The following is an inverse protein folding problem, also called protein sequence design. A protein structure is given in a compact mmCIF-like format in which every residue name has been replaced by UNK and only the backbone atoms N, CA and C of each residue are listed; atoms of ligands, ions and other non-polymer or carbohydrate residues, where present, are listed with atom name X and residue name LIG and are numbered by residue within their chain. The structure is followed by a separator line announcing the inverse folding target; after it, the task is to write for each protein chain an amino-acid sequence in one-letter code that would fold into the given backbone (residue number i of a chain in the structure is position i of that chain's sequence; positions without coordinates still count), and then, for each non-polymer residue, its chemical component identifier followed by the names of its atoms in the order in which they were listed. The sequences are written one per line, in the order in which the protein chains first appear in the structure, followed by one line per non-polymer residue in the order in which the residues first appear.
data_IF_085656999781
#
_entry.id   IF_085656999781
#
_cell.length_a   1.000
_cell.length_b   1.000
_cell.length_c   1.000
_cell.angle_alpha   90.00
_cell.angle_beta   90.00
_cell.angle_gamma   90.00
#
_symmetry.space_group_name_H-M   'P 1'
#
loop_
_entity.id
_entity.type
_entity.pdbx_description
1 polymer ?
#
# COMPACT_ATOMS: atom_id res chain seq x y z
N UNK A 1 38.78 28.71 29.21
CA UNK A 1 37.76 27.73 30.11
C UNK A 1 36.40 28.01 29.44
N UNK A 2 36.02 29.47 29.57
CA UNK A 2 34.30 29.88 29.17
C UNK A 2 34.33 29.79 28.30
N UNK A 3 35.13 29.45 27.17
CA UNK A 3 34.81 29.27 25.91
C UNK A 3 34.47 27.58 25.33
N UNK A 4 34.98 26.75 26.11
CA UNK A 4 34.81 25.55 25.80
C UNK A 4 33.52 25.26 26.67
N UNK A 5 33.19 26.04 27.64
CA UNK A 5 32.02 25.46 28.40
C UNK A 5 30.61 26.24 27.51
N UNK A 6 30.55 27.34 26.97
CA UNK A 6 30.14 27.36 25.77
C UNK A 6 29.65 26.82 24.81
N UNK A 7 30.96 27.20 24.13
CA UNK A 7 30.82 25.57 22.70
C UNK A 7 29.77 24.21 23.45
N UNK A 8 30.30 23.60 24.63
CA UNK A 8 29.90 22.37 25.20
C UNK A 8 28.09 22.43 25.24
N UNK A 9 27.97 24.20 25.68
CA UNK A 9 26.42 24.34 26.01
C UNK A 9 25.78 24.38 24.58
N UNK A 10 26.40 24.80 23.97
CA UNK A 10 26.02 25.25 21.87
C UNK A 10 25.70 23.92 21.75
N UNK A 11 26.60 22.86 21.57
CA UNK A 11 26.75 21.52 21.26
C UNK A 11 25.46 20.41 21.84
N UNK A 12 25.40 21.27 23.11
CA UNK A 12 24.14 20.40 24.09
C UNK A 12 22.78 20.72 23.38
N UNK A 13 22.29 22.15 23.08
CA UNK A 13 21.24 22.62 22.64
C UNK A 13 21.45 22.15 20.80
N UNK A 14 22.22 22.29 20.46
CA UNK A 14 21.68 21.72 18.82
C UNK A 14 21.45 19.93 18.55
N UNK A 15 22.07 19.46 19.97
CA UNK A 15 21.72 18.07 20.18
C UNK A 15 20.61 17.20 20.49
N UNK A 16 19.65 18.57 21.24
CA UNK A 16 18.49 18.52 21.60
C UNK A 16 17.45 18.69 20.34
N UNK A 17 17.89 19.84 19.70
CA UNK A 17 17.13 20.13 18.57
C UNK A 17 17.14 19.14 17.59
N UNK A 18 17.98 18.66 16.78
CA UNK A 18 18.37 17.78 16.40
C UNK A 18 17.82 16.43 16.58
N UNK A 19 17.61 15.91 17.83
CA UNK A 19 17.13 15.28 18.12
C UNK A 19 15.34 15.10 18.41
N UNK A 20 15.28 16.19 18.51
CA UNK A 20 13.69 16.53 18.57
C UNK A 20 12.32 16.87 17.31
N UNK A 21 13.87 17.10 16.22
CA UNK A 21 13.08 17.20 15.01
C UNK A 21 13.10 15.89 14.50
N UNK A 22 14.45 15.05 14.32
CA UNK A 22 14.29 14.07 14.49
C UNK A 22 13.29 12.35 14.75
N UNK A 23 12.75 13.17 16.46
CA UNK A 23 11.38 11.95 16.44
C UNK A 23 10.38 12.70 15.75
N UNK A 24 10.11 14.34 15.89
CA UNK A 24 8.96 15.02 15.24
C UNK A 24 8.70 14.12 13.50
N UNK A 25 9.70 14.39 13.19
CA UNK A 25 9.88 13.54 11.32
C UNK A 25 9.45 12.14 11.18
N UNK A 26 10.41 11.66 12.35
CA UNK A 26 9.75 9.95 12.17
C UNK A 26 8.29 9.61 12.70
N UNK A 27 7.96 10.22 13.68
CA UNK A 27 6.28 10.23 14.00
C UNK A 27 5.29 10.88 13.03
N UNK A 28 6.04 11.91 12.47
CA UNK A 28 5.01 11.94 11.19
C UNK A 28 4.82 11.30 9.95
N UNK A 29 6.28 10.73 9.50
CA UNK A 29 6.62 9.30 8.71
C UNK A 29 5.33 8.52 8.88
N UNK A 30 5.28 7.53 10.31
CA UNK A 30 4.60 6.78 10.51
C UNK A 30 3.08 7.03 10.49
N UNK A 31 2.31 8.48 10.81
CA UNK A 31 1.41 8.74 10.62
C UNK A 31 0.71 8.92 9.24
N UNK A 32 1.79 9.18 8.75
CA UNK A 32 1.35 9.85 7.21
C UNK A 32 1.11 8.30 6.63
N UNK A 33 1.26 7.64 6.99
CA UNK A 33 1.36 6.22 6.42
C UNK A 33 -0.10 5.75 6.47
N UNK A 34 -1.34 6.21 6.98
CA UNK A 34 -2.93 5.79 7.51
C UNK A 34 -3.32 6.70 5.96
N UNK A 35 -2.81 7.14 4.95
CA UNK A 35 -3.50 6.75 3.94
C UNK A 35 -4.71 5.84 3.33
N UNK A 36 -6.13 6.33 3.73
CA UNK A 36 -7.18 5.44 3.27
C UNK A 36 -7.06 5.50 1.71
N UNK A 37 -7.36 4.23 0.78
CA UNK A 37 -7.87 4.27 -0.47
C UNK A 37 -9.00 3.90 -1.25
N UNK A 38 -9.51 4.07 -1.43
CA UNK A 38 -10.70 3.29 -2.22
C UNK A 38 -10.76 2.51 -2.92
N UNK A 39 -11.20 0.57 -2.44
CA UNK A 39 -10.62 0.15 -3.59
C UNK A 39 -11.29 0.10 -5.07
N UNK A 40 -10.82 0.24 -5.67
CA UNK A 40 -11.32 -0.18 -7.68
C UNK A 40 -12.13 -1.10 -7.43
N UNK A 41 -12.85 -1.54 -8.55
CA UNK A 41 -13.60 -2.00 -9.50
C UNK A 41 -12.18 -2.92 -10.39
N UNK A 42 -12.43 -4.04 -10.22
CA UNK A 42 -11.10 -5.39 -10.78
C UNK A 42 -11.83 -6.46 -11.34
N UNK A 43 -13.13 -6.32 -10.57
CA UNK A 43 -13.28 -7.62 -11.48
C UNK A 43 -14.02 -7.94 -13.40
N UNK A 44 -13.30 -8.88 -13.88
CA UNK A 44 -13.51 -8.38 -15.74
C UNK A 44 -12.67 -7.94 -16.35
N UNK A 45 -11.90 -6.98 -14.94
CA UNK A 45 -9.89 -6.75 -15.80
C UNK A 45 -8.91 -7.65 -15.93
N UNK A 46 -8.79 -7.32 -16.91
CA UNK A 46 -7.56 -8.27 -17.30
C UNK A 46 -6.04 -8.25 -15.99
N UNK A 47 -5.65 -9.24 -15.62
CA UNK A 47 -4.80 -8.93 -14.33
C UNK A 47 -3.37 -8.34 -14.11
N UNK A 48 -2.91 -8.10 -15.61
CA UNK A 48 -1.61 -7.10 -15.73
C UNK A 48 -2.39 -5.81 -15.29
N UNK A 49 -3.58 -5.44 -16.00
CA UNK A 49 -4.02 -4.27 -16.03
C UNK A 49 -4.48 -4.28 -14.23
N UNK A 50 -4.73 -5.24 -13.77
CA UNK A 50 -5.47 -4.72 -12.48
C UNK A 50 -4.19 -4.89 -11.96
N UNK A 51 -2.92 -5.58 -11.61
CA UNK A 51 -1.66 -5.14 -10.93
C UNK A 51 -1.18 -4.01 -11.47
N UNK A 52 -0.73 -3.11 -11.95
CA UNK A 52 -0.29 -1.51 -12.26
C UNK A 52 -0.98 -0.59 -11.72
N UNK A 53 -2.89 -0.54 -11.58
CA UNK A 53 -3.45 -0.10 -10.86
C UNK A 53 -3.41 -0.19 -9.39
N UNK A 54 -3.24 -1.62 -9.25
CA UNK A 54 -3.01 -1.48 -7.12
C UNK A 54 -1.93 -1.24 -6.98
N UNK A 55 -0.49 -1.19 -7.99
CA UNK A 55 0.62 -1.13 -7.27
C UNK A 55 0.94 0.52 -7.46
N UNK A 56 0.11 1.30 -8.54
CA UNK A 56 0.07 2.66 -8.57
C UNK A 56 -0.25 3.10 -6.94
N UNK A 57 -1.24 2.86 -6.61
CA UNK A 57 -2.31 2.76 -5.55
C UNK A 57 -1.73 2.57 -4.42
N UNK A 58 -0.30 1.94 -4.50
CA UNK A 58 -0.08 1.60 -3.06
C UNK A 58 -0.87 0.17 -2.29
N UNK A 59 -1.42 0.12 -3.22
CA UNK A 59 -1.96 -1.89 -2.56
C UNK A 59 -1.40 -2.86 -3.41
N UNK A 60 -1.87 -3.74 -2.19
CA UNK A 60 -0.40 -4.92 -2.51
C UNK A 60 -1.83 -6.18 -3.50
N UNK A 61 -1.25 -7.05 -3.72
CA UNK A 61 -2.01 -7.79 -4.74
C UNK A 61 -1.81 -9.45 -4.31
N UNK A 62 -2.27 -10.07 -3.81
CA UNK A 62 -2.32 -11.69 -3.17
C UNK A 62 -3.84 -12.02 -4.29
N UNK A 63 -2.89 -13.03 -4.93
CA UNK A 63 -3.73 -14.17 -5.62
C UNK A 63 -4.03 -15.00 -4.94
N UNK A 64 -5.40 -15.54 -4.88
CA UNK A 64 -6.12 -16.56 -3.92
C UNK A 64 -6.70 -17.84 -4.40
N UNK A 65 -6.19 -17.62 -5.95
CA UNK A 65 -6.59 -18.43 -6.66
C UNK A 65 -7.09 -18.63 -8.07
N UNK A 66 -7.25 -19.65 -8.98
CA UNK A 66 -7.58 -19.13 -10.26
C UNK A 66 -9.16 -20.60 -10.61
N UNK A 67 -9.97 -19.92 -11.12
CA UNK A 67 -11.43 -20.80 -11.29
C UNK A 67 -11.74 -20.73 -12.58
N UNK A 68 -12.39 -21.83 -13.22
CA UNK A 68 -13.29 -21.49 -14.94
C UNK A 68 -14.43 -21.11 -14.81
N UNK A 69 -14.20 -20.06 -15.52
CA UNK A 69 -15.66 -19.12 -16.04
C UNK A 69 -16.08 -19.41 -16.94
N UNK A 70 -17.14 -19.92 -17.97
CA UNK A 70 -17.44 -19.43 -19.00
C UNK A 70 -18.05 -18.28 -19.34
N UNK A 71 -18.14 -17.10 -18.50
CA UNK A 71 -18.81 -15.79 -18.88
C UNK A 71 -17.32 -14.88 -18.77
N UNK A 72 -16.28 -15.32 -18.12
CA UNK A 72 -15.03 -14.90 -17.80
C UNK A 72 -14.15 -15.04 -18.54
N UNK A 73 -12.96 -14.24 -19.77
CA UNK A 73 -11.87 -14.55 -20.41
C UNK A 73 -11.26 -15.04 -19.66
N UNK A 74 -9.99 -15.89 -20.29
CA UNK A 74 -8.96 -16.33 -19.25
C UNK A 74 -8.03 -15.30 -19.37
N UNK A 75 -7.27 -15.36 -18.05
CA UNK A 75 -6.78 -14.17 -17.09
C UNK A 75 -7.51 -13.33 -17.48
N UNK A 76 -8.64 -12.70 -16.90
CA UNK A 76 -9.04 -11.79 -16.08
C UNK A 76 -9.87 -12.04 -14.99
N UNK A 77 -10.30 -11.14 -14.32
CA UNK A 77 -10.46 -11.30 -12.69
C UNK A 77 -11.10 -11.75 -12.29
N UNK A 78 -12.40 -12.92 -11.84
CA UNK A 78 -13.83 -13.09 -11.75
C UNK A 78 -14.33 -12.84 -10.27
N UNK A 79 -13.27 -12.77 -8.84
CA UNK A 79 -13.58 -12.21 -7.92
C UNK A 79 -12.00 -11.44 -7.11
N UNK A 80 -13.07 -10.49 -6.48
CA UNK A 80 -12.22 -9.68 -5.28
C UNK A 80 -12.61 -9.37 -4.01
N UNK A 81 -11.76 -9.33 -2.97
CA UNK A 81 -11.77 -9.32 -2.35
C UNK A 81 -10.73 -8.15 -1.32
N UNK A 82 -11.55 -6.98 -0.99
CA UNK A 82 -12.17 -6.24 -0.59
C UNK A 82 -13.08 -5.86 -1.76
N UNK A 83 -14.57 -5.77 -1.88
CA UNK A 83 -15.68 -5.60 -2.52
C UNK A 83 -15.22 -3.96 -3.27
N UNK A 84 -15.25 -3.69 -4.37
CA UNK A 84 -15.42 -2.08 -4.82
C UNK A 84 -15.66 -0.86 -3.72
N UNK A 85 -15.49 -0.02 -3.87
CA UNK A 85 -16.05 1.23 -3.16
C UNK A 85 -15.44 0.71 -1.78
N UNK A 86 -14.93 -0.26 -1.41
CA UNK A 86 -14.81 -0.21 0.39
C UNK A 86 -13.34 0.47 0.55
N UNK A 87 -13.19 1.12 1.24
CA UNK A 87 -12.30 2.37 2.13
C UNK A 87 -11.14 1.29 2.91
N UNK A 88 -10.01 0.89 2.19
CA UNK A 88 -9.08 0.26 2.93
C UNK A 88 -7.67 1.20 3.40
N UNK A 89 -6.90 0.86 3.99
CA UNK A 89 -6.02 1.60 4.70
C UNK A 89 -4.76 1.18 3.21
N UNK A 90 -3.91 1.88 2.85
CA UNK A 90 -2.45 1.59 1.88
C UNK A 90 -1.86 0.44 2.59
N UNK A 91 -1.42 -0.11 1.69
CA UNK A 91 0.02 -1.12 2.27
C UNK A 91 -0.89 -2.27 2.30
N UNK A 92 -2.94 -2.57 2.09
CA UNK A 92 -3.45 -3.72 2.91
C UNK A 92 -3.53 -4.83 0.99
N UNK A 93 -3.51 -5.77 1.29
CA UNK A 93 -3.92 -6.96 0.52
C UNK A 93 -5.20 -7.55 0.20
N UNK A 94 -5.25 -7.23 -1.58
CA UNK A 94 -6.12 -7.52 -1.99
C UNK A 94 -6.30 -8.69 -2.78
N UNK A 95 -6.96 -9.58 -2.45
CA UNK A 95 -7.22 -11.02 -2.89
C UNK A 95 -8.37 -11.28 -3.79
N UNK A 96 -7.59 -11.66 -5.02
CA UNK A 96 -8.19 -11.47 -6.60
C UNK A 96 -8.60 -12.86 -6.99
N UNK A 97 -9.35 -13.45 -7.47
CA UNK A 97 -9.27 -14.85 -8.42
C UNK A 97 -9.23 -14.87 -9.65
N UNK A 98 -8.89 -15.91 -10.46
CA UNK A 98 -8.07 -15.35 -11.57
C UNK A 98 -9.09 -16.32 -12.78
N UNK A 99 -9.78 -15.88 -13.91
CA UNK A 99 -10.35 -16.64 -14.73
C UNK A 99 -9.46 -17.75 -15.27
N UNK A 100 -9.69 -19.25 -15.34
CA UNK A 100 -9.07 -20.31 -16.26
C UNK A 100 -9.54 -19.82 -17.32
N UNK A 101 -10.76 -19.42 -18.18
CA UNK A 101 -11.70 -19.11 -18.85
C UNK A 101 -12.70 -20.44 -19.01
N UNK A 102 -13.65 -20.35 -20.05
CA UNK A 102 -14.41 -21.65 -19.92
C UNK A 102 -13.73 -23.34 -19.85
N UNK A 103 -14.29 -24.08 -19.11
CA UNK A 103 -13.88 -25.39 -19.52
C UNK A 103 -14.46 -25.67 -20.96
N UNK A 104 -13.70 -26.32 -21.74
CA UNK A 104 -13.94 -27.13 -22.79
C UNK A 104 -14.19 -28.25 -22.01
N UNK A 105 -15.57 -28.45 -22.05
CA UNK A 105 -16.38 -30.31 -21.79
C UNK A 105 -16.31 -30.57 -23.25
#
# INVERSE_FOLDING_TARGET
MITRVVKISLLFVLFILVSGISTHLTLTLIIKGEDSVIVPELVGKDVVSVLEVLTDMGLNTKVGGSEYSATVPKHHVIFQEPEPGTEIKKGRDIRIVISKGATCA
#
